data_IF_186802608528
#
_entry.id   IF_186802608528
#
_cell.length_a   1.000
_cell.length_b   1.000
_cell.length_c   1.000
_cell.angle_alpha   90.00
_cell.angle_beta   90.00
_cell.angle_gamma   90.00
#
_symmetry.space_group_name_H-M   'P 1'
#
loop_
_entity.id
_entity.type
_entity.pdbx_description
1 polymer ?
#
# COMPACT_ATOMS: atom_id res chain seq x y z
N UNK A 1 10.82 -1.04 18.50
CA UNK A 1 9.82 -2.02 17.73
C UNK A 1 9.26 -1.59 16.17
N UNK A 2 9.13 -3.07 15.29
CA UNK A 2 8.88 -2.64 13.97
C UNK A 2 7.19 -1.97 13.97
N UNK A 3 7.31 -1.48 13.13
CA UNK A 3 5.55 -0.44 12.70
C UNK A 3 4.90 -2.10 12.33
N UNK A 4 3.66 -1.41 12.93
CA UNK A 4 2.74 -2.40 12.36
C UNK A 4 1.99 -1.34 11.54
N UNK A 5 2.38 -2.05 10.09
CA UNK A 5 1.58 -1.30 8.85
C UNK A 5 -0.16 -0.80 9.06
N UNK A 6 -0.63 -2.20 9.40
CA UNK A 6 -1.74 -2.80 9.06
C UNK A 6 -2.87 -2.50 10.56
N UNK A 7 -2.61 -1.47 11.36
CA UNK A 7 -3.04 -1.27 12.81
C UNK A 7 -4.33 -0.64 12.27
N UNK A 8 -4.72 -0.06 11.83
CA UNK A 8 -5.80 0.66 10.91
C UNK A 8 -7.06 -0.70 10.21
N UNK A 9 -6.51 -1.51 9.51
CA UNK A 9 -7.23 -2.34 8.72
C UNK A 9 -7.50 -3.68 10.03
N UNK A 10 -6.35 -4.32 10.60
CA UNK A 10 -6.46 -4.94 11.59
C UNK A 10 -8.24 -4.49 12.05
N UNK A 11 -7.91 -3.49 12.76
CA UNK A 11 -9.13 -2.49 13.52
C UNK A 11 -10.56 -2.72 13.10
N UNK A 12 -10.73 -3.02 11.42
CA UNK A 12 -11.74 -2.52 10.39
C UNK A 12 -12.25 -4.46 10.11
N UNK A 13 -11.09 -5.66 10.39
CA UNK A 13 -11.19 -6.47 9.87
C UNK A 13 -12.04 -7.09 11.43
N UNK A 14 -11.41 -7.24 12.23
CA UNK A 14 -12.17 -7.07 13.84
C UNK A 14 -13.31 -6.59 14.06
N UNK A 15 -14.03 -6.24 13.46
CA UNK A 15 -15.23 -5.40 13.09
C UNK A 15 -15.96 -5.82 12.04
N UNK A 16 -16.15 -6.91 11.42
CA UNK A 16 -16.27 -7.56 10.40
C UNK A 16 -15.87 -7.07 8.86
N UNK A 17 -15.30 -6.05 8.81
CA UNK A 17 -15.44 -5.67 7.51
C UNK A 17 -14.31 -6.80 7.00
N UNK A 18 -14.99 -7.06 5.94
CA UNK A 18 -14.42 -7.78 4.28
C UNK A 18 -12.78 -7.61 3.73
N UNK A 19 -13.31 -6.58 3.23
CA UNK A 19 -12.54 -5.45 1.85
C UNK A 19 -12.47 -3.87 2.43
N UNK A 20 -11.00 -3.78 2.87
CA UNK A 20 -10.44 -2.33 3.37
C UNK A 20 -9.61 -2.19 2.48
N UNK A 21 -9.82 -1.18 2.07
CA UNK A 21 -9.28 -0.39 0.65
C UNK A 21 -8.22 0.77 0.92
N UNK A 22 -7.51 1.07 1.26
CA UNK A 22 -6.99 2.09 1.08
C UNK A 22 -6.58 3.09 -0.23
N UNK A 23 -6.69 4.14 0.28
CA UNK A 23 -6.38 5.37 -1.18
C UNK A 23 -5.39 5.95 -0.95
N UNK A 24 -5.28 7.06 -1.69
CA UNK A 24 -4.24 8.01 -1.78
C UNK A 24 -3.88 8.85 -3.58
N UNK A 25 -3.78 10.09 -3.15
CA UNK A 25 -3.54 10.55 -3.91
C UNK A 25 -1.93 11.62 -4.70
N UNK A 26 -1.42 11.91 -6.25
CA UNK A 26 -0.53 12.64 -6.13
C UNK A 26 -1.12 13.53 -7.12
N UNK A 27 -0.07 14.82 -7.09
CA UNK A 27 -0.21 16.22 -8.05
C UNK A 27 -1.16 16.99 -7.33
N UNK A 28 -2.16 16.96 -6.28
CA UNK A 28 -2.07 17.96 -5.72
C UNK A 28 -1.94 19.12 -5.12
N UNK A 29 -0.26 19.38 -5.42
CA UNK A 29 0.32 20.80 -5.50
C UNK A 29 1.12 21.46 -6.34
N UNK A 30 1.39 20.50 -7.61
CA UNK A 30 1.80 21.53 -8.86
C UNK A 30 0.49 22.32 -9.74
N UNK A 31 1.57 23.59 -10.27
CA UNK A 31 0.55 24.40 -10.93
C UNK A 31 -0.16 23.75 -12.04
N UNK A 32 0.43 22.69 -12.62
CA UNK A 32 -0.37 22.14 -14.01
C UNK A 32 -0.03 20.47 -14.13
N UNK A 33 -0.72 20.29 -14.42
CA UNK A 33 -0.94 18.35 -14.91
C UNK A 33 -1.86 17.72 -13.83
N UNK A 34 -2.56 16.00 -14.14
CA UNK A 34 -3.08 15.81 -13.62
C UNK A 34 -3.24 15.69 -12.25
N UNK A 35 -4.29 15.43 -11.51
CA UNK A 35 -4.11 14.67 -9.81
C UNK A 35 -4.45 13.28 -10.22
N UNK A 36 -3.79 12.12 -9.74
CA UNK A 36 -3.79 11.29 -9.78
C UNK A 36 -4.19 10.06 -8.68
N UNK A 37 -4.81 9.52 -8.61
CA UNK A 37 -5.72 8.85 -7.41
C UNK A 37 -5.70 7.29 -7.90
N UNK A 38 -5.33 6.44 -6.49
CA UNK A 38 -5.54 5.15 -6.77
C UNK A 38 -6.14 4.36 -5.55
N UNK A 39 -6.45 3.31 -5.15
CA UNK A 39 -6.66 1.98 -4.10
C UNK A 39 -5.81 0.95 -4.33
N UNK A 40 -5.76 0.47 -3.22
CA UNK A 40 -5.24 -0.76 -2.51
C UNK A 40 -5.67 -1.53 -1.30
N UNK A 41 -5.84 -3.13 -1.68
CA UNK A 41 -6.71 -3.31 -1.06
C UNK A 41 -5.43 -5.11 -0.75
N UNK A 42 -5.80 -5.28 0.19
CA UNK A 42 -5.09 -6.87 0.57
C UNK A 42 -5.59 -7.57 0.91
N UNK A 43 -5.61 -8.86 0.77
CA UNK A 43 -6.23 -9.63 1.65
C UNK A 43 -6.05 -9.94 3.07
N UNK A 44 -6.87 -10.30 3.80
CA UNK A 44 -7.03 -10.54 5.44
C UNK A 44 -5.37 -11.18 5.98
N UNK A 45 -5.24 -12.13 5.12
CA UNK A 45 -4.19 -13.09 5.06
C UNK A 45 -2.93 -11.96 5.57
N UNK A 46 -2.95 -11.32 4.25
CA UNK A 46 -1.40 -10.60 3.95
C UNK A 46 -1.84 -9.15 5.27
N UNK A 47 -3.23 -8.15 5.53
CA UNK A 47 -3.47 -7.90 6.76
C UNK A 47 -3.28 -8.53 8.29
N UNK A 48 -3.08 -9.39 7.82
CA UNK A 48 -2.80 -10.33 9.66
C UNK A 48 -1.27 -10.62 9.43
N UNK A 49 -0.94 -11.14 8.60
CA UNK A 49 0.63 -11.45 8.81
C UNK A 49 1.84 -10.46 8.61
N UNK A 50 1.12 -9.80 7.55
CA UNK A 50 2.31 -8.08 7.04
C UNK A 50 2.77 -8.80 5.85
N UNK A 51 3.01 -7.94 5.15
CA UNK A 51 3.39 -7.84 3.90
C UNK A 51 4.04 -8.57 3.87
N UNK A 52 4.86 -9.89 2.34
CA UNK A 52 5.27 -10.60 2.10
C UNK A 52 6.84 -9.57 1.43
N UNK A 53 8.09 -10.59 1.49
CA UNK A 53 8.90 -10.41 0.73
C UNK A 53 8.16 -10.23 -0.82
N UNK A 54 8.53 -9.48 -2.03
CA UNK A 54 9.48 -8.23 -1.84
C UNK A 54 8.69 -6.60 -1.38
N UNK A 55 7.94 -7.09 -1.08
CA UNK A 55 6.38 -6.05 -0.96
C UNK A 55 6.81 -5.11 1.09
N UNK A 56 7.63 -6.08 1.81
CA UNK A 56 7.75 -5.37 3.18
C UNK A 56 8.46 -4.13 2.62
N UNK A 57 9.60 -3.93 1.89
CA UNK A 57 10.11 -2.19 1.32
C UNK A 57 9.12 -1.27 0.88
N UNK A 58 7.60 -1.60 0.48
CA UNK A 58 6.50 -0.57 -0.04
C UNK A 58 6.82 -0.08 1.89
N UNK A 59 7.15 1.75 1.86
CA UNK A 59 7.10 2.79 2.39
C UNK A 59 7.12 4.27 1.84
N UNK A 60 6.61 5.00 2.51
CA UNK A 60 6.19 6.59 2.07
C UNK A 60 7.30 7.15 1.28
N UNK A 61 6.65 7.15 0.31
CA UNK A 61 7.52 7.33 -1.65
C UNK A 61 8.83 8.28 -1.75
N UNK A 62 9.04 8.73 -0.27
CA UNK A 62 9.74 10.28 -0.53
C UNK A 62 11.25 9.23 -0.27
N UNK A 63 11.60 8.38 0.14
CA UNK A 63 12.92 7.92 0.18
C UNK A 63 13.31 6.45 -1.30
N UNK A 64 12.49 6.54 -2.07
CA UNK A 64 12.55 5.11 -3.15
C UNK A 64 12.87 5.88 -4.02
N UNK A 65 14.32 5.47 -4.71
CA UNK A 65 15.00 5.86 -5.86
C UNK A 65 13.61 5.40 -6.93
N UNK A 66 13.33 5.60 -8.34
CA UNK A 66 12.74 5.52 -9.10
C UNK A 66 12.88 3.94 -9.64
N UNK A 67 14.31 3.76 -9.87
CA UNK A 67 14.03 2.11 -10.42
C UNK A 67 13.60 1.19 -8.78
N UNK A 68 13.53 1.61 -7.33
CA UNK A 68 13.39 0.86 -6.55
C UNK A 68 11.53 1.18 -6.53
N UNK A 69 11.01 1.86 -6.78
CA UNK A 69 9.55 1.86 -7.61
C UNK A 69 8.87 0.93 -8.57
N UNK A 70 9.56 1.14 -9.51
CA UNK A 70 9.10 0.83 -10.54
C UNK A 70 9.45 -1.38 -10.49
N UNK A 71 10.03 -1.55 -9.42
CA UNK A 71 9.98 -2.92 -8.90
C UNK A 71 9.66 -3.55 -8.04
N UNK A 72 8.68 -1.89 -7.01
CA UNK A 72 7.86 -2.30 -5.73
C UNK A 72 6.38 -2.16 -6.87
N UNK A 73 6.14 -1.80 -7.90
CA UNK A 73 5.44 -1.74 -8.72
C UNK A 73 5.14 -3.02 -9.26
N UNK A 74 5.79 -3.68 -9.85
CA UNK A 74 5.84 -4.77 -10.96
C UNK A 74 5.93 -5.78 -10.00
N UNK A 75 6.35 -5.91 -8.68
CA UNK A 75 5.85 -6.90 -7.30
C UNK A 75 4.62 -6.86 -7.07
N UNK A 76 3.93 -5.77 -7.38
CA UNK A 76 2.21 -5.10 -6.84
C UNK A 76 1.45 -6.13 -7.65
N UNK A 77 2.33 -5.90 -8.88
CA UNK A 77 0.96 -6.42 -10.15
C UNK A 77 1.18 -8.01 -10.16
N UNK A 78 2.49 -8.35 -9.92
CA UNK A 78 2.31 -10.06 -9.45
C UNK A 78 1.93 -10.86 -8.62
N UNK A 79 1.77 -9.61 -7.43
CA UNK A 79 1.32 -10.57 -6.67
C UNK A 79 -0.23 -10.56 -6.36
N UNK A 80 -0.46 -12.06 -5.98
CA UNK A 80 -2.08 -12.45 -5.39
C UNK A 80 -2.57 -12.89 -3.93
N UNK A 81 -2.52 -11.23 -3.89
CA UNK A 81 -3.73 -11.62 -2.10
C UNK A 81 -3.06 -10.31 -1.16
#
# INVERSE_FOLDING_TARGET
MALDRFIHERKWLAKGCSFIAGIDEVGRGPLAGPVVASAAMFSPEVIIDGLPEPLCDVNDSKKLSAKKREKLFEALNEFDG
#
